data_IF_404615918335
#
_entry.id   IF_404615918335
#
_cell.length_a   1.000
_cell.length_b   1.000
_cell.length_c   1.000
_cell.angle_alpha   90.00
_cell.angle_beta   90.00
_cell.angle_gamma   90.00
#
_symmetry.space_group_name_H-M   'P 1'
#
loop_
_entity.id
_entity.type
_entity.pdbx_description
1 polymer ?
#
# COMPACT_ATOMS: atom_id res chain seq x y z
N UNK A 1 48.17 -32.92 23.36
CA UNK A 1 47.30 -33.12 21.80
C UNK A 1 46.22 -32.43 22.57
N UNK A 2 45.21 -31.37 22.57
CA UNK A 2 44.17 -30.89 23.09
C UNK A 2 43.05 -30.48 21.42
N UNK A 3 42.22 -31.51 20.63
CA UNK A 3 41.55 -30.71 20.01
C UNK A 3 40.07 -29.92 20.26
N UNK A 4 39.67 -29.37 20.07
CA UNK A 4 38.45 -28.68 20.28
C UNK A 4 37.75 -28.93 19.21
N UNK A 5 37.01 -29.79 19.27
CA UNK A 5 35.69 -30.09 18.07
C UNK A 5 34.69 -28.86 18.40
N UNK A 6 34.39 -27.56 17.57
CA UNK A 6 33.79 -26.60 17.40
C UNK A 6 32.48 -27.06 17.13
N UNK A 7 31.03 -27.09 17.31
CA UNK A 7 29.78 -26.96 17.08
C UNK A 7 29.64 -26.01 16.41
N UNK A 8 29.29 -26.69 14.97
CA UNK A 8 28.75 -24.90 14.73
C UNK A 8 26.86 -25.02 14.43
N UNK A 9 26.54 -24.04 15.23
CA UNK A 9 24.71 -24.12 15.34
C UNK A 9 24.57 -23.40 13.80
N UNK A 10 23.83 -24.21 12.71
CA UNK A 10 22.78 -23.55 11.90
C UNK A 10 21.77 -22.89 12.66
N UNK A 11 22.15 -21.70 13.02
CA UNK A 11 20.56 -20.73 13.14
C UNK A 11 19.73 -21.25 11.75
N UNK A 12 18.50 -21.88 12.02
CA UNK A 12 17.61 -21.67 10.51
C UNK A 12 16.65 -20.26 10.75
N UNK A 13 16.93 -19.43 9.71
CA UNK A 13 16.17 -18.40 9.68
C UNK A 13 14.68 -18.51 9.18
N UNK A 14 13.59 -18.22 10.27
CA UNK A 14 12.02 -18.39 9.59
C UNK A 14 11.92 -17.16 8.16
N UNK A 15 11.31 -17.32 7.08
CA UNK A 15 11.06 -16.94 6.06
C UNK A 15 9.97 -15.71 6.86
N UNK A 16 11.15 -14.36 6.55
CA UNK A 16 10.43 -13.29 6.98
C UNK A 16 8.75 -12.70 5.82
N UNK A 17 8.07 -12.77 6.95
CA UNK A 17 6.75 -12.13 6.06
C UNK A 17 7.15 -11.29 5.59
N UNK A 18 6.40 -10.78 4.11
CA UNK A 18 6.79 -9.31 3.76
C UNK A 18 5.77 -8.50 4.44
N UNK A 19 6.33 -7.57 4.91
CA UNK A 19 5.29 -6.90 5.80
C UNK A 19 4.42 -5.84 4.52
N UNK A 20 3.37 -5.44 5.21
CA UNK A 20 1.86 -4.76 4.08
C UNK A 20 2.22 -3.25 3.54
N UNK A 21 2.26 -3.21 2.46
CA UNK A 21 2.45 -1.60 2.14
C UNK A 21 1.52 -0.77 2.30
N UNK A 22 1.73 0.56 2.89
CA UNK A 22 0.85 1.13 3.82
C UNK A 22 1.25 2.39 3.35
N UNK A 23 0.08 3.11 3.89
CA UNK A 23 0.69 4.89 3.62
C UNK A 23 0.55 5.69 4.98
N UNK A 24 1.93 5.53 5.80
CA UNK A 24 1.84 6.56 6.80
C UNK A 24 1.79 8.02 7.13
N UNK A 25 1.46 8.95 7.97
CA UNK A 25 1.32 10.31 8.06
C UNK A 25 2.41 10.58 7.60
N UNK A 26 2.71 11.56 6.87
CA UNK A 26 4.44 12.47 6.45
C UNK A 26 4.73 13.53 7.68
N UNK A 27 3.66 14.11 8.41
CA UNK A 27 4.47 14.67 9.77
C UNK A 27 2.40 14.58 10.70
N UNK A 28 3.15 14.45 11.53
CA UNK A 28 1.98 14.99 12.59
C UNK A 28 1.24 15.68 12.36
N UNK A 29 1.32 16.77 11.74
CA UNK A 29 -0.16 18.03 10.84
C UNK A 29 -0.49 17.04 9.74
N UNK A 30 0.28 16.38 9.30
CA UNK A 30 -0.48 16.46 7.94
C UNK A 30 -0.67 14.81 7.79
N UNK A 31 -2.02 14.36 8.08
CA UNK A 31 -2.46 12.92 8.12
C UNK A 31 -2.48 12.35 6.66
N UNK A 32 -2.24 10.95 6.78
CA UNK A 32 -3.24 10.78 5.18
C UNK A 32 -4.24 10.81 4.63
N UNK A 33 -4.43 11.04 3.58
CA UNK A 33 -5.81 11.69 3.06
C UNK A 33 -6.28 10.52 1.76
N UNK A 34 -5.66 10.18 0.98
CA UNK A 34 -5.85 9.50 -0.26
C UNK A 34 -5.05 8.83 -0.81
N UNK A 35 -5.04 7.47 -1.44
CA UNK A 35 -4.65 6.65 -2.83
C UNK A 35 -4.53 7.26 -3.76
N UNK A 36 -3.83 7.02 -4.80
CA UNK A 36 -4.40 6.50 -6.10
C UNK A 36 -3.06 5.15 -6.63
N UNK A 37 -3.71 4.38 -7.56
CA UNK A 37 -2.65 3.22 -7.84
C UNK A 37 -2.85 3.44 -9.45
N UNK A 38 -1.38 3.52 -10.01
CA UNK A 38 -0.72 3.39 -11.55
C UNK A 38 -0.30 2.11 -11.74
N UNK A 39 -0.46 2.09 -12.96
CA UNK A 39 0.40 1.15 -13.83
C UNK A 39 1.14 2.24 -14.62
N UNK A 40 2.78 1.54 -15.11
CA UNK A 40 3.44 2.30 -15.69
C UNK A 40 4.46 2.20 -15.43
N UNK A 41 5.41 3.50 -15.85
CA UNK A 41 6.48 4.20 -15.40
C UNK A 41 6.58 5.54 -14.91
N UNK A 42 6.55 5.72 -13.53
CA UNK A 42 7.52 6.66 -12.96
C UNK A 42 7.71 7.92 -13.61
N UNK A 43 7.34 8.79 -13.70
CA UNK A 43 8.17 9.86 -14.54
C UNK A 43 7.87 9.68 -16.34
N UNK A 44 7.19 8.41 -16.50
CA UNK A 44 7.13 8.51 -18.04
C UNK A 44 5.82 8.48 -18.63
N UNK A 45 4.69 7.46 -19.31
CA UNK A 45 3.72 6.77 -19.38
C UNK A 45 3.29 6.66 -18.43
N UNK A 46 1.78 6.84 -17.65
CA UNK A 46 1.52 6.60 -16.21
C UNK A 46 -0.10 5.82 -16.93
N UNK A 47 -0.91 5.59 -16.13
CA UNK A 47 -2.19 5.07 -16.16
C UNK A 47 -2.84 4.82 -14.86
N UNK A 48 -3.87 5.40 -14.21
CA UNK A 48 -4.19 6.09 -12.88
C UNK A 48 -5.26 4.47 -13.15
N UNK A 49 -5.30 3.04 -12.16
CA UNK A 49 -6.27 2.58 -12.29
C UNK A 49 -7.20 2.67 -11.10
N UNK A 50 -8.60 2.55 -11.54
CA UNK A 50 -9.54 2.79 -10.85
C UNK A 50 -9.85 0.95 -9.86
N UNK A 51 -10.48 1.34 -8.71
CA UNK A 51 -11.05 0.17 -7.92
C UNK A 51 -11.66 -0.47 -9.02
N UNK A 52 -10.92 -1.92 -8.55
CA UNK A 52 -11.80 -3.47 -9.27
C UNK A 52 -13.29 -3.15 -8.59
N UNK A 53 -13.52 -3.38 -7.28
CA UNK A 53 -14.78 -3.33 -6.77
C UNK A 53 -14.20 -2.16 -6.04
N UNK A 54 -15.93 -1.64 -5.68
CA UNK A 54 -15.96 -0.24 -4.51
C UNK A 54 -17.20 -1.31 -3.88
N UNK A 55 -17.03 -0.61 -2.05
CA UNK A 55 -18.25 -1.30 -1.56
C UNK A 55 -18.91 0.12 -0.19
N UNK A 56 -19.74 0.18 -0.42
CA UNK A 56 -20.07 1.30 0.36
C UNK A 56 -21.46 0.97 1.40
N UNK A 57 -21.26 0.98 3.22
CA UNK A 57 -22.02 0.39 4.66
C UNK A 57 -21.54 1.77 5.28
N UNK A 58 -22.88 2.32 4.99
CA UNK A 58 -23.37 3.19 5.87
C UNK A 58 -22.60 4.52 5.43
N UNK A 59 -21.71 5.33 6.25
CA UNK A 59 -20.84 5.65 5.96
C UNK A 59 -19.75 5.79 5.79
N UNK A 60 -18.79 4.06 5.82
CA UNK A 60 -18.16 3.52 5.13
C UNK A 60 -18.02 3.19 3.63
N UNK A 61 -16.66 3.49 3.10
CA UNK A 61 -15.96 3.05 1.99
C UNK A 61 -14.90 2.44 1.84
N UNK A 62 -15.21 0.97 1.11
CA UNK A 62 -13.83 0.75 0.64
C UNK A 62 -13.96 -0.09 -0.52
N UNK A 63 -12.57 0.16 -1.20
CA UNK A 63 -12.11 -0.09 -2.37
C UNK A 63 -10.92 -0.78 -2.72
N UNK A 64 -11.26 -1.36 -3.39
CA UNK A 64 -9.85 -3.17 -3.62
C UNK A 64 -9.53 -2.61 -4.79
N UNK A 65 -8.45 -2.94 -5.15
CA UNK A 65 -7.59 -3.54 -6.59
C UNK A 65 -7.06 -4.79 -6.34
N UNK A 66 -7.22 -5.25 -7.51
CA UNK A 66 -6.88 -6.76 -7.61
C UNK A 66 -5.52 -6.77 -8.81
N UNK A 67 -4.39 -7.08 -7.79
CA UNK A 67 -3.30 -6.34 -8.55
C UNK A 67 -2.69 -7.30 -10.09
N UNK A 68 -3.07 -8.58 -9.70
CA UNK A 68 -2.30 -9.42 -10.68
C UNK A 68 -2.99 -9.05 -12.25
N UNK A 69 -4.00 -8.56 -12.57
CA UNK A 69 -4.37 -8.35 -13.90
C UNK A 69 -3.69 -7.40 -14.57
N UNK A 70 -3.36 -6.13 -13.70
CA UNK A 70 -2.16 -5.15 -14.22
C UNK A 70 -0.69 -5.35 -14.23
N UNK A 71 -0.33 -6.10 -13.91
CA UNK A 71 1.54 -6.80 -14.05
C UNK A 71 2.18 -6.63 -15.42
N UNK A 72 1.36 -6.98 -16.44
CA UNK A 72 2.09 -6.23 -17.44
C UNK A 72 2.89 -5.00 -17.62
N UNK A 73 2.65 -3.79 -16.13
CA UNK A 73 3.61 -3.17 -16.36
C UNK A 73 3.87 -3.04 -14.79
N UNK A 74 4.84 -2.21 -14.35
CA UNK A 74 5.37 -1.91 -13.07
C UNK A 74 3.74 -1.27 -12.34
N UNK A 75 3.65 -1.69 -11.11
CA UNK A 75 2.39 -0.96 -10.29
C UNK A 75 2.97 -0.06 -8.98
N UNK A 76 2.65 1.22 -9.47
CA UNK A 76 3.26 2.24 -7.98
C UNK A 76 1.56 2.57 -7.22
N UNK A 77 2.38 2.95 -6.09
CA UNK A 77 1.11 4.11 -5.21
C UNK A 77 1.56 5.38 -5.46
N UNK A 78 0.79 6.35 -5.00
CA UNK A 78 0.93 7.57 -4.46
C UNK A 78 -0.46 7.50 -3.25
N UNK A 79 0.92 8.08 -2.17
CA UNK A 79 0.13 8.38 -0.58
C UNK A 79 -0.03 10.48 -0.91
N UNK A 80 -1.43 10.82 -0.81
CA UNK A 80 -1.47 12.04 -0.89
C UNK A 80 -1.91 12.31 0.98
N UNK A 81 -1.69 13.43 0.92
CA UNK A 81 -2.07 13.86 2.71
C UNK A 81 -2.21 15.68 2.87
N UNK A 82 -3.40 15.42 3.50
CA UNK A 82 -4.59 16.04 3.94
C UNK A 82 -3.68 17.93 4.30
N UNK A 83 -4.12 18.76 3.55
CA UNK A 83 -3.74 19.97 3.38
C UNK A 83 -2.40 20.54 2.62
N UNK A 84 -1.88 19.54 2.35
CA UNK A 84 -0.72 19.66 1.42
C UNK A 84 -0.32 19.67 -0.16
N UNK A 85 0.86 19.90 -0.48
CA UNK A 85 0.56 19.01 -2.08
C UNK A 85 1.61 17.90 -1.46
N UNK A 86 1.89 17.41 -0.70
CA UNK A 86 3.35 16.43 -0.41
C UNK A 86 2.26 15.05 -1.27
N UNK A 87 3.21 13.95 -1.85
CA UNK A 87 2.78 13.07 -2.37
C UNK A 87 3.84 11.83 -2.28
N UNK A 88 3.90 11.29 -1.93
CA UNK A 88 4.75 9.95 -1.58
C UNK A 88 4.69 8.78 -2.68
N UNK A 89 5.50 8.46 -3.29
CA UNK A 89 5.50 7.53 -4.18
C UNK A 89 6.12 6.38 -3.86
N UNK A 90 5.52 4.89 -4.05
CA UNK A 90 6.21 3.82 -3.33
C UNK A 90 5.77 2.70 -4.64
N UNK A 91 6.77 1.82 -5.23
CA UNK A 91 6.57 1.00 -5.78
C UNK A 91 5.64 -0.57 -5.35
N UNK A 92 4.61 -0.91 -5.63
CA UNK A 92 3.75 -1.94 -5.33
C UNK A 92 4.74 -3.22 -5.69
N UNK A 93 5.34 -3.90 -4.72
CA UNK A 93 5.90 -5.23 -5.15
C UNK A 93 5.32 -6.08 -5.57
N UNK A 94 5.82 -7.19 -6.50
CA UNK A 94 4.96 -8.47 -7.09
C UNK A 94 3.76 -9.17 -6.57
N UNK A 95 5.27 -9.11 -5.30
CA UNK A 95 4.21 -10.32 -4.31
C UNK A 95 2.86 -9.85 -3.71
N UNK A 96 2.74 -8.65 -3.83
CA UNK A 96 1.46 -8.22 -3.28
C UNK A 96 0.31 -8.28 -4.69
N UNK A 97 -0.63 -8.96 -4.07
CA UNK A 97 -1.83 -9.19 -5.10
C UNK A 97 -3.34 -8.24 -5.12
N UNK A 98 -3.13 -7.51 -3.64
CA UNK A 98 -4.63 -6.91 -3.31
C UNK A 98 -3.77 -5.81 -2.62
N UNK A 99 -4.52 -4.03 -3.05
CA UNK A 99 -4.69 -3.23 -2.03
C UNK A 99 -6.23 -2.66 -1.75
N UNK A 100 -6.27 -2.30 -0.44
CA UNK A 100 -7.37 -1.73 -0.33
C UNK A 100 -7.31 -0.55 0.71
N UNK A 101 -8.15 0.54 0.36
CA UNK A 101 -8.54 1.49 0.99
C UNK A 101 -9.92 1.53 1.47
N UNK A 102 -9.54 1.42 2.83
CA UNK A 102 -11.12 2.41 3.15
C UNK A 102 -11.27 3.60 3.60
N UNK A 103 -12.18 4.06 3.85
CA UNK A 103 -12.14 5.62 4.22
C UNK A 103 -14.00 5.91 4.67
N UNK A 104 -14.40 7.11 5.87
CA UNK A 104 -15.59 6.96 6.11
C UNK A 104 -15.79 8.82 5.09
N UNK A 105 -17.06 8.44 4.39
CA UNK A 105 -17.78 9.61 3.73
C UNK A 105 -18.59 10.18 4.43
N UNK A 106 -18.88 11.90 4.17
CA UNK A 106 -20.05 12.30 4.74
C UNK A 106 -21.44 12.27 4.07
N UNK A 107 -22.72 12.28 3.89
CA UNK A 107 -23.78 12.66 3.43
C UNK A 107 -23.80 13.37 1.64
N UNK A 108 -22.69 14.34 1.49
CA UNK A 108 -22.45 14.93 -0.04
C UNK A 108 -21.30 14.22 -0.85
N UNK A 109 -21.01 12.87 -0.22
CA UNK A 109 -19.79 12.36 -0.70
C UNK A 109 -18.27 12.63 -0.53
N UNK A 110 -18.10 13.73 0.50
CA UNK A 110 -16.80 14.31 0.83
C UNK A 110 -16.56 13.18 1.92
N UNK A 111 -15.07 12.61 1.56
CA UNK A 111 -13.98 11.56 3.03
C UNK A 111 -13.73 12.63 4.04
N UNK A 112 -14.24 12.30 5.11
CA UNK A 112 -14.66 12.57 6.46
C UNK A 112 -13.40 11.91 7.09
N UNK A 113 -12.97 10.82 7.37
CA UNK A 113 -12.13 9.83 8.09
C UNK A 113 -11.72 8.80 7.94
N UNK A 114 -11.72 7.50 8.71
CA UNK A 114 -11.48 6.51 8.84
C UNK A 114 -10.43 5.44 8.05
N UNK A 115 -9.27 6.88 7.45
CA UNK A 115 -8.84 6.56 6.56
C UNK A 115 -7.59 4.96 6.57
N UNK A 116 -7.29 4.39 5.97
CA UNK A 116 -6.72 3.43 6.09
C UNK A 116 -6.31 2.45 4.91
N UNK A 117 -5.20 2.45 4.70
CA UNK A 117 -4.69 1.86 3.16
C UNK A 117 -3.76 0.52 3.41
N UNK A 118 -3.80 -0.66 2.98
CA UNK A 118 -2.46 -1.32 3.03
C UNK A 118 -2.85 -2.34 1.70
N UNK A 119 -1.41 -3.01 0.92
CA UNK A 119 -1.29 -3.72 0.23
C UNK A 119 -1.00 -5.04 0.70
N UNK A 120 -1.20 -6.11 0.13
CA UNK A 120 -1.07 -7.71 0.68
C UNK A 120 -0.50 -8.68 -0.54
#
# INVERSE_FOLDING_TARGET
>A
MISFLTAAVLLAQAPQAVPPLVCPPAAEQHPFDRVSIYNGKQGGQEYELAPDEEKKVGAKVTQTWILKDYRSMNIFLRCRYQGTQIVRAQDIPASFQTCVFEFDISRNGKITGGRSFACR
#
